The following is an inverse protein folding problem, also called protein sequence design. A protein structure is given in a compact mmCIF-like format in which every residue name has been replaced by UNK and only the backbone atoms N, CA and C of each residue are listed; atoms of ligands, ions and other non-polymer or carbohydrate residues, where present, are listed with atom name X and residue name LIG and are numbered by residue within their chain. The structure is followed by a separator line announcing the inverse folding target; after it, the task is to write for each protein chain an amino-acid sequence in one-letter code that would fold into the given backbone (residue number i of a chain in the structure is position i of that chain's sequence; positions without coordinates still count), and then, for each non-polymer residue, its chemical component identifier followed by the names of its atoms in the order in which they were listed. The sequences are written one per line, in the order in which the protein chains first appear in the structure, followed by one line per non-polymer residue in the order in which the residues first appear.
data_IF_176967502340
#
_entry.id   IF_176967502340
#
_cell.length_a   1.000
_cell.length_b   1.000
_cell.length_c   1.000
_cell.angle_alpha   90.00
_cell.angle_beta   90.00
_cell.angle_gamma   90.00
#
_symmetry.space_group_name_H-M   'P 1'
#
loop_
_entity.id
_entity.type
_entity.pdbx_description
1 polymer ?
#
# COMPACT_ATOMS: atom_id res chain seq x y z
N UNK A 1 0.23 1.11 -3.18
CA UNK A 1 -0.50 1.13 -2.17
C UNK A 1 -2.05 2.18 -2.35
N UNK A 2 -3.42 1.53 -1.76
CA UNK A 2 -4.14 2.46 -1.80
C UNK A 2 -5.14 2.05 -0.65
N UNK A 3 -5.67 3.41 0.22
CA UNK A 3 -5.62 3.22 1.84
C UNK A 3 -7.60 3.53 2.16
N UNK A 4 -7.85 2.18 2.54
CA UNK A 4 -9.41 2.48 3.02
C UNK A 4 -9.33 3.56 3.96
N UNK A 5 -11.10 4.16 3.80
CA UNK A 5 -11.15 4.93 5.27
C UNK A 5 -11.10 4.34 6.69
N UNK A 6 -11.01 3.37 6.91
CA UNK A 6 -10.25 3.07 8.08
C UNK A 6 -9.01 2.82 8.75
N UNK A 7 -8.11 2.40 7.16
CA UNK A 7 -6.53 2.62 7.19
C UNK A 7 -5.91 3.99 7.57
N UNK A 8 -6.84 4.91 7.07
CA UNK A 8 -6.29 6.20 7.27
C UNK A 8 -6.52 6.90 8.49
N UNK A 9 -7.84 6.58 8.92
CA UNK A 9 -8.19 7.14 10.42
C UNK A 9 -6.72 6.44 11.17
N UNK A 10 -6.69 5.19 10.89
CA UNK A 10 -5.33 4.40 12.07
C UNK A 10 -3.97 5.25 11.23
N UNK A 11 -3.79 5.82 10.47
CA UNK A 11 -2.28 5.89 9.79
C UNK A 11 -2.42 7.31 10.05
N UNK A 12 -3.30 8.28 10.51
CA UNK A 12 -3.03 9.82 10.99
C UNK A 12 -3.20 9.04 12.13
N UNK A 13 -3.56 8.50 13.34
CA UNK A 13 -3.54 8.11 14.30
C UNK A 13 -2.28 7.68 14.97
N UNK A 14 -1.72 6.69 14.36
CA UNK A 14 -0.59 5.75 14.77
C UNK A 14 0.67 6.72 13.89
N UNK A 15 0.67 6.84 12.82
CA UNK A 15 2.03 6.99 11.69
C UNK A 15 2.18 8.63 11.51
N UNK A 16 0.87 9.11 11.36
CA UNK A 16 1.43 10.91 10.35
C UNK A 16 1.51 11.65 11.18
N UNK A 17 0.71 11.66 12.46
CA UNK A 17 0.32 13.00 12.99
C UNK A 17 -0.64 13.60 12.14
N UNK A 18 -0.50 13.63 10.91
CA UNK A 18 -1.61 14.73 10.00
C UNK A 18 -2.57 14.20 8.98
N UNK A 19 -3.40 14.65 8.38
CA UNK A 19 -4.31 14.30 7.44
C UNK A 19 -4.40 14.79 6.22
N UNK A 20 -3.43 15.92 5.87
CA UNK A 20 -3.14 15.37 3.90
C UNK A 20 -2.41 14.57 3.22
N UNK A 21 -3.21 14.04 2.80
CA UNK A 21 -3.07 12.69 1.85
C UNK A 21 -1.46 12.41 1.61
N UNK A 22 -0.66 13.94 0.75
CA UNK A 22 0.95 13.91 0.59
C UNK A 22 1.60 13.15 1.89
N UNK A 23 0.98 13.40 2.86
CA UNK A 23 2.12 13.25 4.60
C UNK A 23 1.57 11.54 4.95
N UNK A 24 0.23 11.19 4.59
CA UNK A 24 -0.18 10.20 4.79
C UNK A 24 0.58 8.94 4.05
N UNK A 25 0.44 9.22 2.88
CA UNK A 25 1.54 8.58 2.00
C UNK A 25 2.60 8.59 2.28
N UNK A 26 3.41 9.21 2.51
CA UNK A 26 4.71 9.37 2.78
C UNK A 26 5.11 9.02 4.13
N UNK A 27 4.50 8.95 4.93
CA UNK A 27 4.42 8.23 6.22
C UNK A 27 3.99 6.74 6.03
N UNK A 28 3.06 6.59 5.13
CA UNK A 28 3.27 4.99 4.59
C UNK A 28 4.30 4.42 3.98
N UNK A 29 4.83 5.21 3.29
CA UNK A 29 6.13 4.59 2.47
C UNK A 29 6.97 4.38 3.39
N UNK A 30 7.25 5.21 3.93
CA UNK A 30 8.55 5.44 5.16
C UNK A 30 8.35 4.12 5.94
N UNK A 31 6.94 3.68 6.09
CA UNK A 31 6.70 2.67 7.00
C UNK A 31 7.24 0.85 6.12
N UNK A 32 6.85 0.94 4.64
CA UNK A 32 7.42 -0.10 4.14
C UNK A 32 8.67 -0.21 3.86
N UNK A 33 9.38 1.28 3.81
CA UNK A 33 10.77 1.04 3.75
C UNK A 33 11.66 0.03 4.39
N UNK A 34 10.86 0.16 5.93
CA UNK A 34 11.52 -0.34 6.83
C UNK A 34 10.61 -1.67 7.40
N UNK A 35 9.43 -2.39 6.80
CA UNK A 35 8.36 -3.42 7.11
C UNK A 35 9.07 -4.46 6.32
N UNK A 36 8.71 -5.61 7.03
CA UNK A 36 9.13 -7.11 6.25
C UNK A 36 7.41 -7.40 5.47
N UNK A 37 7.56 -8.56 4.03
CA UNK A 37 6.36 -8.14 3.74
C UNK A 37 6.20 -10.12 4.23
N UNK A 38 4.91 -10.37 4.58
CA UNK A 38 4.65 -11.43 5.35
C UNK A 38 3.36 -11.71 4.01
N UNK A 39 3.78 -12.91 2.98
CA UNK A 39 2.39 -13.13 2.70
C UNK A 39 1.60 -14.45 3.17
N UNK A 40 0.51 -13.75 3.81
CA UNK A 40 -0.61 -14.74 4.47
C UNK A 40 -1.28 -15.65 3.57
N UNK A 41 -1.66 -15.55 2.40
CA UNK A 41 -2.04 -16.24 1.44
C UNK A 41 -2.30 -15.40 0.10
N UNK A 42 -2.78 -15.84 -1.24
CA UNK A 42 -3.06 -15.25 -2.32
C UNK A 42 -3.85 -13.54 -2.15
N UNK A 43 -4.44 -13.63 -1.29
CA UNK A 43 -5.37 -12.14 -0.96
C UNK A 43 -4.74 -11.29 -0.24
N UNK A 44 -3.85 -11.92 0.95
CA UNK A 44 -3.95 -11.30 1.77
C UNK A 44 -2.68 -11.48 2.46
N UNK A 45 -1.52 -9.97 2.29
CA UNK A 45 -0.53 -9.46 2.49
C UNK A 45 0.00 -8.62 4.01
N UNK A 46 0.81 -9.08 5.04
CA UNK A 46 0.81 -7.94 5.69
C UNK A 46 2.38 -7.72 5.70
N UNK A 47 2.68 -6.45 6.06
CA UNK A 47 3.58 -5.30 5.84
C UNK A 47 3.98 -5.47 7.24
N UNK A 48 4.80 -5.69 8.11
CA UNK A 48 5.11 -5.45 9.72
C UNK A 48 6.82 -5.07 10.07
N UNK A 49 6.68 -3.69 11.03
CA UNK A 49 8.37 -3.35 11.02
C UNK A 49 8.51 -4.20 12.89
N UNK A 50 7.58 -5.36 12.94
CA UNK A 50 7.46 -5.77 14.72
C UNK A 50 7.30 -4.95 15.34
N UNK A 51 6.38 -4.12 15.61
CA UNK A 51 5.72 -2.86 16.25
C UNK A 51 4.45 -2.85 15.86
N UNK A 52 3.90 -2.48 14.67
CA UNK A 52 2.81 -2.43 14.15
C UNK A 52 2.73 -3.31 12.64
N UNK A 53 1.37 -3.81 12.32
CA UNK A 53 1.40 -4.30 11.28
C UNK A 53 0.37 -3.45 9.98
N UNK A 54 0.82 -3.31 9.12
CA UNK A 54 0.00 -2.91 7.74
C UNK A 54 -0.65 -4.06 7.19
N UNK A 55 -1.90 -4.45 7.41
CA UNK A 55 -2.90 -5.65 6.45
C UNK A 55 -3.43 -5.06 5.23
N UNK A 56 -3.21 -5.80 4.46
CA UNK A 56 -3.37 -5.59 2.76
C UNK A 56 -4.18 -6.24 2.31
N UNK A 57 -5.28 -6.23 1.40
CA UNK A 57 -5.66 -7.16 0.30
C UNK A 57 -4.92 -6.86 -1.22
N UNK A 58 -4.51 -7.75 -1.84
CA UNK A 58 -4.25 -7.76 -3.43
C UNK A 58 -5.02 -7.00 -4.20
N UNK A 59 -5.24 -6.26 -4.93
CA UNK A 59 -6.01 -5.70 -6.14
C UNK A 59 -5.62 -6.23 -7.42
N UNK A 60 -6.93 -6.74 -8.12
CA UNK A 60 -6.78 -6.83 -9.70
C UNK A 60 -5.83 -5.63 -10.12
N UNK A 61 -5.18 -5.26 -11.11
CA UNK A 61 -4.81 -4.44 -12.03
C UNK A 61 -4.96 -4.73 -13.58
N UNK A 62 -5.10 -4.02 -14.09
CA UNK A 62 -4.42 -4.12 -15.90
C UNK A 62 -2.96 -3.46 -15.81
N UNK A 63 -1.95 -4.05 -16.66
CA UNK A 63 -0.94 -3.62 -17.23
C UNK A 63 -1.24 -3.07 -18.58
N UNK A 64 -0.88 -1.80 -18.23
CA UNK A 64 -0.95 -0.70 -19.33
C UNK A 64 -0.18 0.25 -19.34
N UNK A 65 0.11 0.36 -21.14
CA UNK A 65 1.00 1.55 -21.27
C UNK A 65 0.88 2.87 -20.43
N UNK A 66 1.37 3.69 -20.34
CA UNK A 66 1.07 5.33 -20.40
C UNK A 66 0.17 5.70 -21.28
N UNK A 67 0.11 5.34 -22.16
CA UNK A 67 -0.91 6.17 -23.24
C UNK A 67 -2.43 5.31 -23.05
N UNK A 68 -2.46 4.24 -23.07
CA UNK A 68 -3.39 3.46 -22.67
C UNK A 68 -4.21 3.98 -21.19
N UNK A 69 -3.38 4.29 -20.54
CA UNK A 69 -3.41 4.68 -19.37
C UNK A 69 -4.33 6.18 -19.27
N UNK A 70 -3.61 7.27 -20.17
CA UNK A 70 -4.21 8.76 -20.67
C UNK A 70 -5.34 8.48 -21.33
N UNK A 71 -5.77 7.46 -22.00
CA UNK A 71 -7.05 7.49 -22.83
C UNK A 71 -8.12 6.82 -21.64
N UNK A 72 -7.32 5.96 -20.81
CA UNK A 72 -8.32 5.70 -19.84
C UNK A 72 -8.82 6.85 -19.02
N UNK A 73 -8.07 7.51 -18.54
CA UNK A 73 -8.50 8.50 -17.99
C UNK A 73 -9.23 9.69 -19.03
N UNK A 74 -9.31 9.63 -20.05
CA UNK A 74 -9.48 11.11 -20.39
C UNK A 74 -10.84 11.93 -19.89
N UNK A 75 -11.74 10.91 -19.82
CA UNK A 75 -12.93 11.48 -19.52
C UNK A 75 -12.96 11.76 -18.25
N UNK A 76 -12.52 11.64 -17.64
CA UNK A 76 -13.00 11.47 -15.85
C UNK A 76 -12.47 13.49 -15.44
N UNK A 77 -13.18 14.35 -15.14
CA UNK A 77 -13.31 15.49 -14.67
C UNK A 77 -13.43 15.92 -13.48
N UNK A 78 -13.57 14.65 -12.79
CA UNK A 78 -13.55 14.55 -11.03
C UNK A 78 -12.42 14.64 -10.78
N UNK A 79 -12.08 15.22 -9.45
CA UNK A 79 -11.23 15.20 -8.52
C UNK A 79 -10.76 13.54 -7.85
N UNK A 80 -9.70 12.88 -7.96
CA UNK A 80 -9.24 11.46 -7.29
C UNK A 80 -8.55 11.39 -6.56
N UNK A 81 -8.29 10.66 -5.94
CA UNK A 81 -6.76 10.30 -5.32
C UNK A 81 -6.08 9.39 -5.87
N UNK A 82 -5.45 10.16 -6.49
CA UNK A 82 -4.29 9.31 -7.46
C UNK A 82 -3.04 9.25 -6.83
N UNK A 83 -1.77 7.88 -7.40
CA UNK A 83 -1.29 7.43 -6.20
C UNK A 83 -0.52 6.97 -7.59
N UNK A 84 0.97 7.46 -7.75
CA UNK A 84 1.90 6.60 -8.61
C UNK A 84 2.89 6.21 -7.46
N UNK A 85 2.65 4.58 -7.33
CA UNK A 85 3.40 4.15 -6.41
C UNK A 85 5.53 4.34 -6.76
N UNK A 86 6.05 4.47 -8.17
CA UNK A 86 7.06 4.07 -8.22
C UNK A 86 8.26 5.46 -8.07
N UNK A 87 7.42 6.54 -8.42
CA UNK A 87 7.79 8.27 -8.20
C UNK A 87 7.16 8.59 -6.46
N UNK A 88 6.56 7.53 -5.85
CA UNK A 88 6.36 8.32 -4.16
C UNK A 88 5.24 9.36 -4.50
N UNK A 89 4.61 10.13 -5.38
CA UNK A 89 3.46 10.52 -5.25
C UNK A 89 2.09 10.57 -5.29
N UNK A 90 1.51 11.23 -4.63
CA UNK A 90 0.24 10.74 -3.87
C UNK A 90 -0.31 12.27 -3.69
N UNK A 91 -1.93 12.46 -4.60
CA UNK A 91 -2.48 13.97 -4.96
C UNK A 91 -3.70 13.66 -4.40
N UNK A 92 -4.78 14.51 -4.67
CA UNK A 92 -6.12 14.57 -4.67
C UNK A 92 -6.08 15.45 -5.90
N UNK A 93 -5.87 15.33 -7.24
CA UNK A 93 -6.39 15.99 -8.16
C UNK A 93 -7.01 15.14 -9.55
N UNK A 94 -7.37 15.80 -10.61
CA UNK A 94 -8.39 15.38 -11.92
C UNK A 94 -6.66 14.63 -12.28
N UNK A 95 -7.85 13.05 -12.56
CA UNK A 95 -7.01 11.59 -13.22
C UNK A 95 -5.83 12.01 -14.35
N UNK A 96 -6.38 13.23 -15.19
CA UNK A 96 -5.86 13.34 -16.34
C UNK A 96 -4.37 14.35 -16.39
N UNK A 97 -4.72 15.22 -15.27
CA UNK A 97 -3.74 15.80 -15.37
C UNK A 97 -2.71 15.60 -13.99
N UNK A 98 -2.94 13.87 -13.64
CA UNK A 98 -1.94 13.36 -12.84
C UNK A 98 -1.36 12.46 -13.66
N UNK A 99 -1.94 12.13 -14.92
CA UNK A 99 -0.61 11.06 -15.44
C UNK A 99 0.07 12.09 -16.85
N UNK A 100 0.02 13.40 -16.66
CA UNK A 100 0.55 13.87 -17.41
C UNK A 100 2.01 14.79 -17.26
N UNK A 101 2.28 14.07 -16.10
CA UNK A 101 3.90 13.87 -15.36
C UNK A 101 4.62 12.91 -14.86
N UNK A 102 4.08 11.85 -15.64
CA UNK A 102 4.39 10.38 -15.26
C UNK A 102 5.74 10.09 -16.64
N UNK A 103 6.28 9.09 -16.24
CA UNK A 103 7.45 9.12 -16.88
C UNK A 103 7.05 7.67 -18.10
N UNK A 104 7.28 7.94 -19.43
CA UNK A 104 6.57 6.39 -20.34
C UNK A 104 7.54 5.36 -19.88
N UNK A 105 6.41 4.19 -20.00
CA UNK A 105 6.46 3.00 -19.37
C UNK A 105 5.49 2.05 -19.23
N UNK A 106 5.16 0.89 -18.78
CA UNK A 106 3.79 0.05 -18.45
C UNK A 106 3.99 -0.07 -16.94
N UNK A 107 2.88 0.39 -16.54
CA UNK A 107 2.21 -0.01 -15.28
C UNK A 107 1.04 -0.54 -14.63
N UNK A 108 0.93 -1.08 -13.81
CA UNK A 108 -0.11 -1.55 -13.57
C UNK A 108 -0.95 -0.96 -12.34
N UNK A 109 -2.65 0.12 -13.74
CA UNK A 109 -3.51 0.21 -13.26
C UNK A 109 -4.71 -0.25 -12.31
N UNK A 110 -5.22 0.19 -11.98
CA UNK A 110 -6.53 -0.12 -11.07
C UNK A 110 -7.50 1.38 -10.30
N UNK A 111 -8.84 1.28 -11.02
CA UNK A 111 -9.16 2.75 -10.81
C UNK A 111 -10.56 1.72 -10.53
N UNK A 112 -11.05 3.05 -9.39
CA UNK A 112 -12.81 2.68 -8.25
C UNK A 112 -13.21 4.27 -8.87
N UNK A 113 -14.07 3.81 -9.80
CA UNK A 113 -14.62 5.15 -9.77
C UNK A 113 -15.74 5.71 -8.70
N UNK A 114 -16.53 4.81 -7.96
CA UNK A 114 -17.66 4.98 -6.92
C UNK A 114 -16.46 5.72 -5.61
N UNK A 115 -15.47 4.96 -4.74
CA UNK A 115 -14.12 5.16 -4.41
C UNK A 115 -13.66 6.74 -4.76
N UNK A 116 -13.39 7.62 -5.86
CA UNK A 116 -13.17 8.07 -6.62
C UNK A 116 -11.55 7.73 -6.28
N UNK A 117 -10.42 6.91 -6.35
CA UNK A 117 -9.54 6.09 -6.55
C UNK A 117 -8.52 5.99 -7.98
N UNK A 118 -7.82 6.17 -7.77
CA UNK A 118 -6.74 5.88 -9.12
C UNK A 118 -5.33 5.54 -8.20
N UNK A 119 -4.77 3.93 -8.69
CA UNK A 119 -3.59 3.91 -8.57
C UNK A 119 -2.64 3.55 -10.20
N UNK A 120 -1.25 3.96 -9.96
CA UNK A 120 -0.41 3.45 -11.00
C UNK A 120 0.74 3.34 -10.67
N UNK A 121 1.20 1.66 -10.72
CA UNK A 121 2.55 1.58 -10.30
C UNK A 121 3.36 0.66 -11.04
N UNK A 122 4.14 0.00 -11.11
CA UNK A 122 4.91 -1.13 -11.55
C UNK A 122 4.64 -2.11 -10.89
N UNK A 123 4.04 -2.42 -9.79
CA UNK A 123 4.26 -3.49 -8.97
C UNK A 123 2.28 -3.35 -8.89
N UNK A 124 1.99 -4.53 -8.37
CA UNK A 124 0.41 -4.53 -8.27
C UNK A 124 -0.08 -3.77 -6.52
N UNK A 125 -1.30 -3.36 -6.95
CA UNK A 125 -2.07 -2.48 -6.02
C UNK A 125 -2.60 -3.52 -4.69
N UNK A 126 -2.01 -2.71 -3.66
CA UNK A 126 -2.45 -3.40 -2.18
C UNK A 126 -3.39 -2.49 -1.82
N UNK A 127 -4.68 -3.11 -1.54
CA UNK A 127 -5.48 -2.13 -0.41
C UNK A 127 -5.01 -2.08 1.00
N UNK A 128 -4.86 -1.24 1.75
CA UNK A 128 -4.42 -1.25 3.20
C UNK A 128 -6.07 -1.30 4.03
N UNK A 129 -6.31 -2.33 4.71
CA UNK A 129 -7.56 -2.64 5.49
C UNK A 129 -7.40 -1.71 6.85
N UNK A 130 -6.35 -1.93 7.39
CA UNK A 130 -6.27 -1.48 8.53
C UNK A 130 -4.15 -1.66 9.02
N UNK A 131 -4.00 -0.87 10.39
CA UNK A 131 -2.67 -0.77 10.40
C UNK A 131 -2.96 -1.33 12.31
N UNK A 132 -2.29 -1.92 12.72
CA UNK A 132 -2.28 -2.21 14.27
C UNK A 132 -1.20 -2.83 14.79
N UNK A 133 -1.04 -2.51 16.07
CA UNK A 133 -0.19 -3.37 16.47
C UNK A 133 0.16 -5.12 16.03
N UNK A 134 1.95 -5.26 15.86
CA UNK A 134 2.01 -6.59 15.81
C UNK A 134 1.76 -7.63 16.36
N UNK A 135 1.07 -8.70 15.83
CA UNK A 135 0.55 -10.17 16.52
C UNK A 135 2.11 -10.88 16.57
N UNK A 136 2.64 -11.64 18.00
CA UNK A 136 3.18 -12.68 18.37
C UNK A 136 4.33 -12.73 17.11
N UNK A 137 3.38 -13.66 16.43
CA UNK A 137 3.98 -14.48 15.32
C UNK A 137 4.74 -12.94 14.31
N UNK A 138 4.03 -12.28 13.97
CA UNK A 138 4.58 -10.72 12.96
C UNK A 138 5.53 -10.21 13.60
N UNK A 139 5.76 -10.58 15.11
CA UNK A 139 6.83 -9.58 16.01
C UNK A 139 8.16 -10.88 15.69
N UNK A 140 8.12 -11.89 16.03
CA UNK A 140 8.98 -13.06 15.76
C UNK A 140 9.61 -12.96 14.76
N UNK A 141 8.67 -13.00 13.26
CA UNK A 141 9.29 -13.03 11.83
C UNK A 141 9.83 -12.12 11.77
N UNK A 142 9.16 -10.86 12.36
CA UNK A 142 10.17 -9.24 11.73
C UNK A 142 11.36 -9.03 12.70
N UNK A 143 11.92 -10.38 13.45
CA UNK A 143 13.50 -10.19 14.21
C UNK A 143 13.97 -10.88 13.67
N UNK A 144 15.35 -10.39 13.60
CA UNK A 144 16.55 -10.66 12.68
C UNK A 144 17.20 -12.07 13.53
N UNK A 145 16.66 -12.74 14.14
CA UNK A 145 17.33 -13.54 14.97
C UNK A 145 16.49 -15.02 15.02
N UNK A 146 17.07 -16.07 14.32
CA UNK A 146 16.42 -17.19 14.02
C UNK A 146 16.37 -17.69 15.56
N UNK A 147 15.66 -17.47 16.42
CA UNK A 147 15.25 -18.58 17.47
C UNK A 147 14.49 -19.76 16.89
N UNK A 148 14.88 -20.92 16.51
CA UNK A 148 14.98 -22.38 16.73
C UNK A 148 14.50 -22.62 18.29
N UNK A 149 13.07 -22.70 18.48
CA UNK A 149 13.01 -23.24 19.86
C UNK A 149 13.30 -24.62 19.73
N UNK A 150 14.09 -25.26 20.00
CA UNK A 150 14.44 -26.56 20.27
C UNK A 150 13.69 -26.74 21.72
N UNK A 151 12.66 -27.51 21.44
CA UNK A 151 11.93 -27.90 22.60
C UNK A 151 12.97 -28.68 23.51
N UNK A 152 13.20 -29.06 24.80
CA UNK A 152 13.85 -29.88 25.48
C UNK A 152 12.83 -30.96 25.80
N UNK A 153 13.02 -31.92 25.17
CA UNK A 153 12.49 -33.06 25.12
C UNK A 153 12.85 -33.80 26.81
N UNK A 154 11.83 -33.62 27.58
CA UNK A 154 11.82 -34.28 28.68
C UNK A 154 12.19 -35.62 28.91
N UNK A 155 13.21 -36.41 29.62
CA UNK A 155 12.82 -37.91 29.51
C UNK A 155 12.70 -38.03 30.92
N UNK A 156 11.36 -38.85 31.12
CA UNK A 156 11.25 -39.38 32.42
C UNK A 156 10.47 -40.66 32.25
#
# INVERSE_FOLDING_TARGET
MLLTRHARERLVKRLAKRRRPERMYSALWDFLDRSQRIDVNERVVIFTDGRRSLVCARLECEMLSLEEIRQRVSGISEAYECVFFDGRIARHTVPRKFVEGLPDGRYCLYMNREKKSLYIGSEEPMLVITIRPAKREERNQASPTGTTNISPKGSS
#
